data_IF_096211456926
#
_entry.id   IF_096211456926
#
_cell.length_a   1.000
_cell.length_b   1.000
_cell.length_c   1.000
_cell.angle_alpha   90.00
_cell.angle_beta   90.00
_cell.angle_gamma   90.00
#
_symmetry.space_group_name_H-M   'P 1'
#
loop_
_entity.id
_entity.type
_entity.pdbx_description
1 polymer ?
#
# COMPACT_ATOMS: atom_id res chain seq x y z
N UNK A 1 3.64 2.00 8.04
CA UNK A 1 3.43 1.04 7.19
C UNK A 1 4.09 0.99 5.55
N UNK A 2 4.70 0.69 5.33
CA UNK A 2 5.54 0.61 3.76
C UNK A 2 4.05 0.34 2.89
N UNK A 3 3.99 1.01 1.93
CA UNK A 3 2.94 -0.07 0.95
C UNK A 3 3.97 -0.17 -0.02
N UNK A 4 3.41 -1.25 -0.85
CA UNK A 4 4.43 -1.33 -2.49
C UNK A 4 3.00 -1.80 -3.28
N UNK A 5 3.38 -1.22 -4.31
CA UNK A 5 2.49 -0.73 -5.53
C UNK A 5 3.64 -1.30 -6.84
N UNK A 6 5.08 -1.28 -6.47
CA UNK A 6 5.70 -1.74 -7.31
C UNK A 6 5.03 -3.13 -8.84
N UNK A 7 3.99 -4.00 -8.45
CA UNK A 7 2.78 -4.76 -9.22
C UNK A 7 2.22 -4.09 -10.18
N UNK A 8 1.76 -2.96 -9.79
CA UNK A 8 0.90 -2.27 -10.44
C UNK A 8 1.06 -0.88 -10.86
N UNK A 9 0.45 -1.54 -12.93
CA UNK A 9 0.83 -0.71 -14.02
C UNK A 9 0.11 0.78 -13.95
N UNK A 10 -1.43 0.76 -13.66
CA UNK A 10 -2.22 1.53 -14.03
C UNK A 10 -1.72 2.56 -13.36
N UNK A 11 -1.27 3.84 -14.08
CA UNK A 11 -1.29 5.53 -13.42
C UNK A 11 -2.58 6.25 -12.07
N UNK A 12 -3.84 5.56 -12.66
CA UNK A 12 -4.55 6.03 -12.19
C UNK A 12 -4.35 5.50 -10.47
N UNK A 13 -4.26 4.03 -10.53
CA UNK A 13 -4.32 3.39 -9.59
C UNK A 13 -3.45 4.02 -8.71
N UNK A 14 -2.35 4.14 -9.22
CA UNK A 14 -0.74 4.58 -8.60
C UNK A 14 -0.72 6.04 -8.16
N UNK A 15 -1.26 6.90 -8.04
CA UNK A 15 -1.67 8.08 -8.05
C UNK A 15 -2.99 8.33 -7.01
N UNK A 16 -3.59 6.95 -7.01
CA UNK A 16 -5.02 7.56 -5.95
C UNK A 16 -4.51 6.82 -4.90
N UNK A 17 -3.74 5.51 -5.02
CA UNK A 17 -2.34 5.52 -3.54
C UNK A 17 -1.62 6.36 -2.98
N UNK A 18 -0.86 7.17 -4.12
CA UNK A 18 0.02 7.85 -3.65
C UNK A 18 -0.99 9.19 -2.79
N UNK A 19 -1.74 9.98 -3.50
CA UNK A 19 -2.68 9.75 -2.23
C UNK A 19 -3.20 9.72 -1.03
N UNK A 20 -3.92 8.72 -1.10
CA UNK A 20 -4.01 7.97 -0.35
C UNK A 20 -2.85 7.54 1.16
N UNK A 21 -1.61 7.53 0.50
CA UNK A 21 -0.62 6.96 1.16
C UNK A 21 -0.40 8.65 2.07
N UNK A 22 -0.30 9.65 1.68
CA UNK A 22 0.38 10.85 1.87
C UNK A 22 -0.79 11.33 3.35
N UNK A 23 -2.44 11.35 2.74
CA UNK A 23 -3.37 11.68 3.48
C UNK A 23 -3.43 10.44 5.17
N UNK A 24 -3.28 9.72 4.46
CA UNK A 24 -3.31 8.56 5.69
C UNK A 24 -1.56 8.53 6.55
N UNK A 25 -1.02 8.83 5.94
CA UNK A 25 0.08 8.82 6.83
C UNK A 25 1.30 7.71 6.84
N UNK A 26 1.04 7.29 5.57
CA UNK A 26 2.16 6.08 5.63
C UNK A 26 3.57 6.55 5.13
N UNK A 27 4.65 5.46 5.77
CA UNK A 27 5.96 5.77 6.66
C UNK A 27 6.66 5.77 4.23
N UNK A 28 6.32 5.07 3.93
CA UNK A 28 6.29 5.09 2.43
C UNK A 28 5.38 4.43 1.24
N UNK A 29 5.75 4.85 0.13
CA UNK A 29 5.26 4.20 -1.15
C UNK A 29 6.11 3.75 -1.76
N UNK A 30 6.42 2.58 -2.27
CA UNK A 30 7.24 1.69 -3.56
C UNK A 30 6.64 1.52 -4.59
N UNK A 31 7.19 2.44 -5.77
CA UNK A 31 6.67 2.11 -6.77
C UNK A 31 7.44 1.52 -7.89
N UNK A 32 7.43 0.63 -9.42
CA UNK A 32 7.86 0.15 -10.06
C UNK A 32 8.97 1.00 -11.02
N UNK A 33 8.29 2.29 -10.64
CA UNK A 33 9.29 3.44 -11.78
C UNK A 33 8.74 4.45 -11.10
N UNK A 34 9.62 5.54 -10.76
CA UNK A 34 9.59 7.15 -10.19
C UNK A 34 9.13 8.09 -11.34
N UNK A 35 9.79 7.22 -12.38
CA UNK A 35 9.45 8.62 -13.56
C UNK A 35 7.35 8.56 -13.45
N UNK A 36 6.86 8.10 -13.30
CA UNK A 36 5.61 7.30 -13.36
C UNK A 36 4.62 8.50 -12.42
N UNK A 37 5.59 9.49 -11.36
CA UNK A 37 5.18 10.75 -10.73
C UNK A 37 5.60 11.63 -11.66
N UNK A 38 5.91 12.03 -12.40
CA UNK A 38 6.01 13.33 -13.65
C UNK A 38 5.10 12.77 -14.90
N UNK A 39 3.58 11.71 -15.05
CA UNK A 39 2.82 11.68 -15.85
C UNK A 39 1.40 13.14 -15.32
N UNK A 40 1.53 13.46 -16.40
CA UNK A 40 -0.32 14.05 -16.52
C UNK A 40 -1.21 13.43 -15.64
N UNK A 41 -1.41 12.29 -16.32
CA UNK A 41 -2.16 11.43 -15.64
C UNK A 41 -2.53 11.09 -14.19
N UNK A 42 -0.83 10.58 -13.52
CA UNK A 42 -0.50 10.77 -12.21
C UNK A 42 -1.14 12.07 -11.54
N UNK A 43 -0.52 13.15 -11.60
CA UNK A 43 -0.51 14.21 -11.06
C UNK A 43 -1.56 14.85 -10.98
N UNK A 44 -2.97 14.31 -11.89
CA UNK A 44 -3.72 15.03 -12.17
C UNK A 44 -5.10 14.30 -10.87
N UNK A 45 -4.36 13.19 -10.29
CA UNK A 45 -5.28 12.12 -9.48
C UNK A 45 -4.87 12.58 -8.19
N UNK A 46 -3.30 12.73 -7.89
CA UNK A 46 -2.09 12.56 -7.19
C UNK A 46 -2.74 13.73 -5.76
N UNK A 47 -2.95 15.23 -6.45
CA UNK A 47 -3.01 16.58 -6.13
C UNK A 47 -1.64 16.62 -5.25
N UNK A 48 -0.67 16.78 -5.78
CA UNK A 48 0.85 17.27 -4.83
C UNK A 48 1.19 16.23 -3.75
N UNK A 49 0.65 15.18 -3.69
CA UNK A 49 0.76 13.94 -2.91
C UNK A 49 2.18 13.70 -2.85
N UNK A 50 2.67 13.38 -4.11
CA UNK A 50 4.45 12.98 -4.53
C UNK A 50 5.33 13.80 -4.02
N UNK A 51 5.09 15.40 -3.86
CA UNK A 51 5.86 16.23 -3.02
C UNK A 51 5.85 15.65 -1.68
N UNK A 52 5.59 15.10 -1.14
CA UNK A 52 5.32 15.07 0.28
C UNK A 52 5.37 13.48 1.03
N UNK A 53 4.61 12.67 0.49
CA UNK A 53 5.17 11.55 0.43
C UNK A 53 6.53 10.88 0.15
N UNK A 54 7.24 10.09 1.09
CA UNK A 54 8.56 9.51 0.85
C UNK A 54 7.97 8.79 -0.03
N UNK A 55 8.52 8.53 -1.65
CA UNK A 55 8.92 7.25 -2.43
C UNK A 55 9.76 6.37 -2.80
N UNK A 56 10.03 4.97 -3.14
CA UNK A 56 10.97 4.78 -3.44
C UNK A 56 10.73 3.69 -4.98
N UNK A 57 11.59 3.84 -5.52
CA UNK A 57 11.51 2.98 -6.72
C UNK A 57 12.28 1.37 -6.53
N UNK A 58 11.35 0.47 -6.51
CA UNK A 58 11.75 -0.24 -6.71
C UNK A 58 11.26 -1.49 -7.80
N UNK A 59 12.14 -1.77 -8.59
CA UNK A 59 11.79 -2.81 -9.71
C UNK A 59 11.03 -4.13 -9.42
N UNK A 60 9.88 -5.24 -10.56
CA UNK A 60 9.62 -5.89 -10.04
C UNK A 60 10.95 -7.29 -9.83
N UNK A 61 11.54 -7.10 -10.65
CA UNK A 61 13.00 -7.85 -10.58
C UNK A 61 13.68 -7.61 -9.35
N UNK A 62 13.78 -6.76 -8.78
CA UNK A 62 14.16 -6.30 -7.51
C UNK A 62 13.58 -6.73 -6.15
N UNK A 63 12.44 -6.76 -6.24
CA UNK A 63 10.90 -6.72 -5.18
C UNK A 63 11.53 -8.33 -4.36
N UNK A 64 12.06 -9.03 -4.75
CA UNK A 64 12.19 -10.32 -3.73
C UNK A 64 13.18 -10.17 -2.49
N UNK A 65 14.04 -9.36 -3.17
CA UNK A 65 15.33 -9.40 -2.73
C UNK A 65 15.18 -7.90 -1.52
N UNK A 66 14.36 -7.02 -1.93
CA UNK A 66 13.66 -6.14 -1.13
C UNK A 66 12.82 -6.30 0.15
N UNK A 67 12.19 -7.68 -0.45
CA UNK A 67 11.69 -7.52 0.82
C UNK A 67 11.94 -8.78 1.86
N UNK A 68 12.89 -9.63 1.00
CA UNK A 68 14.06 -10.01 2.28
C UNK A 68 14.63 -9.19 3.08
N UNK A 69 15.40 -8.14 2.34
CA UNK A 69 16.08 -7.24 4.24
C UNK A 69 15.26 -6.56 4.60
N UNK A 70 13.88 -6.33 3.71
CA UNK A 70 12.95 -5.22 4.97
C UNK A 70 12.10 -6.18 6.08
N UNK A 71 11.94 -7.76 5.73
CA UNK A 71 11.88 -8.63 7.42
C UNK A 71 13.31 -8.68 8.27
N UNK A 72 14.28 -8.66 7.76
CA UNK A 72 15.36 -8.92 8.37
C UNK A 72 15.22 -7.53 9.37
N UNK A 73 14.98 -6.24 8.93
CA UNK A 73 15.29 -5.11 9.34
C UNK A 73 13.94 -5.48 10.27
N UNK A 74 13.27 -7.02 10.37
CA UNK A 74 11.83 -6.78 11.42
C UNK A 74 10.82 -5.87 11.24
N UNK A 75 10.03 -5.74 10.34
CA UNK A 75 8.98 -5.41 9.24
C UNK A 75 8.41 -7.28 9.03
N UNK A 76 7.07 -6.89 9.17
CA UNK A 76 5.85 -8.26 9.17
C UNK A 76 5.62 -7.90 7.23
N UNK A 77 5.95 -8.84 6.61
CA UNK A 77 5.82 -8.58 5.16
C UNK A 77 4.13 -9.13 4.86
N UNK A 78 3.07 -8.65 5.15
CA UNK A 78 1.41 -8.45 4.51
C UNK A 78 1.37 -8.34 3.07
N UNK A 79 0.47 -9.26 2.09
CA UNK A 79 0.08 -9.51 0.78
C UNK A 79 -1.41 -8.78 0.80
N UNK A 80 -1.81 -7.63 0.33
CA UNK A 80 -3.22 -7.79 0.15
C UNK A 80 -3.85 -8.58 -1.24
N UNK A 81 -4.14 -10.17 -0.97
CA UNK A 81 -4.59 -10.90 -1.79
C UNK A 81 -5.94 -11.94 -1.19
N UNK A 82 -6.59 -12.27 -2.24
CA UNK A 82 -7.53 -13.38 -1.98
C UNK A 82 -6.83 -14.60 -2.47
N UNK A 83 -6.59 -15.17 -1.30
CA UNK A 83 -6.06 -16.64 -1.20
C UNK A 83 -7.21 -17.74 -0.45
N UNK A 84 -7.10 -19.36 -0.42
CA UNK A 84 -7.25 -19.62 0.16
C UNK A 84 -7.28 -19.80 1.68
N UNK A 85 -5.96 -19.30 2.20
CA UNK A 85 -5.57 -18.98 3.69
C UNK A 85 -5.57 -17.76 4.01
N UNK A 86 -6.05 -16.37 2.93
CA UNK A 86 -6.40 -15.40 3.69
C UNK A 86 -6.91 -15.18 4.88
N UNK A 87 -6.74 -14.22 5.28
CA UNK A 87 -7.22 -13.87 7.02
C UNK A 87 -7.83 -12.42 6.08
N UNK A 88 -9.43 -12.59 7.07
CA UNK A 88 -10.41 -11.50 6.67
C UNK A 88 -9.84 -10.22 7.25
N UNK A 89 -9.01 -9.47 6.58
CA UNK A 89 -9.08 -7.74 6.75
C UNK A 89 -9.01 -7.31 8.20
N UNK A 90 -10.97 -7.05 9.02
CA UNK A 90 -10.97 -7.00 10.28
C UNK A 90 -10.96 -7.80 11.33
N UNK A 91 -10.43 -8.65 10.76
CA UNK A 91 -10.24 -10.67 11.76
C UNK A 91 -8.42 -9.91 12.08
N UNK A 92 -7.50 -9.80 11.72
CA UNK A 92 -5.80 -9.15 11.79
C UNK A 92 -6.04 -8.17 12.32
N UNK A 93 -4.63 -8.16 13.38
CA UNK A 93 -4.26 -7.65 14.63
C UNK A 93 -2.79 -7.45 13.71
N UNK A 94 -2.75 -5.89 13.72
CA UNK A 94 -1.79 -5.41 12.46
C UNK A 94 -0.49 -5.32 13.12
N UNK A 95 0.77 -5.62 13.21
CA UNK A 95 1.73 -5.06 13.92
C UNK A 95 2.48 -3.45 13.96
N UNK A 96 3.02 -3.00 14.26
CA UNK A 96 3.87 -1.66 13.87
C UNK A 96 4.59 -1.76 12.90
N UNK A 97 5.58 -2.24 12.57
CA UNK A 97 6.02 -2.73 11.01
C UNK A 97 5.66 -3.35 10.31
N UNK A 98 4.90 -2.65 9.27
CA UNK A 98 4.47 -3.88 8.32
C UNK A 98 4.88 -3.10 6.89
N UNK A 99 5.16 -4.09 6.18
CA UNK A 99 5.26 -3.64 4.93
C UNK A 99 3.97 -4.33 4.51
N UNK A 100 3.19 -3.50 3.17
CA UNK A 100 2.02 -3.76 2.92
C UNK A 100 2.04 -4.30 1.09
N UNK A 101 2.01 -5.43 0.54
CA UNK A 101 2.26 -5.85 -0.54
C UNK A 101 0.60 -5.55 -1.06
N UNK A 102 1.00 -5.18 -2.19
CA UNK A 102 -0.23 -4.81 -3.29
C UNK A 102 -0.36 -5.48 -4.61
N UNK A 103 -1.25 -6.74 -5.11
CA UNK A 103 -1.51 -7.16 -6.23
C UNK A 103 -1.35 -6.51 -7.59
N UNK A 104 -1.03 -7.56 -9.05
CA UNK A 104 -1.21 -6.75 -10.09
C UNK A 104 -3.34 -6.84 -10.42
N UNK A 105 -3.97 -5.86 -11.20
CA UNK A 105 -5.26 -5.87 -11.06
C UNK A 105 -6.18 -7.51 -12.07
N UNK A 106 -5.39 -8.24 -12.35
CA UNK A 106 -5.59 -9.48 -12.78
C UNK A 106 -4.62 -10.74 -12.11
N UNK A 107 -3.70 -10.54 -12.30
CA UNK A 107 -2.67 -11.33 -11.50
C UNK A 107 -2.26 -11.53 -10.57
N UNK A 108 -2.84 -10.60 -9.66
CA UNK A 108 -3.06 -10.49 -7.98
C UNK A 108 -1.17 -10.51 -7.80
N UNK A 109 -0.43 -10.90 -6.81
CA UNK A 109 0.67 -11.43 -6.06
C UNK A 109 1.16 -12.00 -6.91
N UNK A 110 2.25 -12.32 -6.96
CA UNK A 110 3.24 -13.41 -7.93
C UNK A 110 3.58 -14.68 -6.81
N UNK A 111 3.34 -16.03 -7.37
CA UNK A 111 3.51 -16.94 -6.14
C UNK A 111 4.96 -16.72 -5.28
N UNK A 112 6.06 -16.74 -5.98
CA UNK A 112 7.72 -16.25 -5.45
C UNK A 112 7.52 -15.66 -4.40
N UNK A 113 6.59 -14.26 -4.71
CA UNK A 113 6.18 -13.47 -3.58
C UNK A 113 5.45 -13.71 -2.42
N UNK A 114 4.34 -14.28 -2.63
CA UNK A 114 3.56 -14.79 -1.96
C UNK A 114 4.05 -16.07 -0.76
N UNK A 115 5.08 -16.72 -1.32
CA UNK A 115 5.77 -18.02 -0.36
C UNK A 115 6.65 -16.51 0.40
N UNK A 116 7.19 -15.74 0.53
CA UNK A 116 7.85 -14.97 1.56
C UNK A 116 6.96 -14.09 2.33
N UNK A 117 5.67 -14.21 2.10
CA UNK A 117 4.82 -13.50 3.20
C UNK A 117 4.61 -13.99 4.65
N UNK A 118 4.58 -13.36 5.38
CA UNK A 118 4.33 -13.51 6.81
C UNK A 118 2.20 -13.80 6.84
N UNK A 119 1.86 -13.69 5.97
CA UNK A 119 0.54 -13.33 5.97
C UNK A 119 -0.43 -12.89 4.55
N UNK A 120 -1.49 -13.06 4.35
CA UNK A 120 -2.28 -12.95 3.24
C UNK A 120 -3.55 -12.08 4.21
N UNK A 121 -3.93 -10.81 3.23
CA UNK A 121 -5.34 -10.94 4.00
C UNK A 121 -6.32 -10.43 2.69
N UNK A 122 -7.78 -11.08 3.42
CA UNK A 122 -8.61 -10.40 2.02
C UNK A 122 -9.71 -9.45 2.43
N UNK A 123 -9.91 -8.42 2.18
CA UNK A 123 -11.45 -7.74 1.99
C UNK A 123 -12.25 -8.78 1.88
N UNK A 124 -13.34 -9.32 3.15
CA UNK A 124 -14.39 -9.30 2.92
C UNK A 124 -15.62 -9.20 2.07
N UNK A 125 -15.87 -9.48 0.96
CA UNK A 125 -17.15 -8.83 -0.26
C UNK A 125 -18.50 -9.91 -0.19
N UNK A 126 -19.28 -9.11 -0.56
CA UNK A 126 -20.85 -9.87 -0.39
C UNK A 126 -21.39 -9.71 -2.01
N UNK A 127 -20.83 -8.78 -2.88
CA UNK A 127 -21.64 -8.88 -4.39
C UNK A 127 -20.69 -10.05 -5.37
N UNK A 128 -21.14 -9.87 -6.31
CA UNK A 128 -20.95 -11.11 -7.74
C UNK A 128 -19.51 -10.60 -8.51
N UNK A 129 -19.04 -9.06 -8.45
CA UNK A 129 -18.36 -8.50 -8.72
C UNK A 129 -16.90 -9.41 -8.15
N UNK A 130 -16.23 -9.99 -9.04
CA UNK A 130 -14.65 -10.58 -8.53
C UNK A 130 -13.57 -10.06 -7.54
N UNK A 131 -13.94 -8.67 -7.28
CA UNK A 131 -12.75 -7.80 -6.66
C UNK A 131 -13.11 -6.60 -6.95
N UNK A 132 -12.12 -5.73 -5.91
CA UNK A 132 -12.10 -4.29 -5.69
C UNK A 132 -11.07 -4.05 -6.60
N UNK A 133 -11.21 -2.26 -7.10
CA UNK A 133 -10.05 -1.39 -7.56
C UNK A 133 -8.98 -2.22 -6.74
N UNK A 134 -7.45 -2.06 -7.35
CA UNK A 134 -6.29 -2.48 -6.39
C UNK A 134 -6.55 -1.17 -5.34
N UNK A 135 -6.59 -0.04 -5.96
CA UNK A 135 -6.20 1.41 -5.72
C UNK A 135 -7.17 1.40 -3.83
N UNK A 136 -8.58 1.03 -4.26
CA UNK A 136 -9.76 1.23 -3.02
C UNK A 136 -9.08 -0.22 -2.14
N UNK A 137 -8.44 -1.23 -2.83
CA UNK A 137 -8.28 -2.71 -1.51
C UNK A 137 -7.15 -1.45 -0.83
N UNK A 138 -6.18 -1.19 -1.50
CA UNK A 138 -5.36 -0.56 -0.56
C UNK A 138 -5.61 0.81 0.75
N UNK A 139 -6.49 1.25 -0.09
CA UNK A 139 -6.66 2.63 1.05
C UNK A 139 -7.68 2.11 2.07
N UNK A 140 -8.85 0.62 1.26
CA UNK A 140 -9.82 0.10 3.01
C UNK A 140 -8.36 -0.44 3.80
N UNK A 141 -7.65 -1.31 3.41
CA UNK A 141 -5.98 -1.97 4.22
C UNK A 141 -5.49 -0.90 5.00
N UNK A 142 -5.34 0.20 4.75
CA UNK A 142 -4.42 1.85 5.17
C UNK A 142 -5.48 2.15 5.89
N UNK A 143 -6.45 1.91 6.00
CA UNK A 143 -7.58 2.76 6.87
C UNK A 143 -7.58 1.84 7.77
N UNK A 144 -8.15 0.53 7.68
CA UNK A 144 -7.73 -0.24 8.43
C UNK A 144 -6.50 -0.30 9.59
N UNK A 145 -5.61 -0.30 9.20
CA UNK A 145 -4.37 -0.22 10.02
C UNK A 145 -3.95 0.97 10.93
N UNK A 146 -4.36 2.26 10.11
CA UNK A 146 -3.86 3.26 10.70
C UNK A 146 -5.13 3.48 11.95
N UNK A 147 -6.69 2.84 11.97
CA UNK A 147 -7.69 2.53 12.43
C UNK A 147 -7.14 1.88 14.18
N UNK A 148 -6.51 0.62 13.85
CA UNK A 148 -6.16 -0.19 15.14
C UNK A 148 -4.46 0.77 15.71
N UNK A 149 -3.63 1.13 14.95
CA UNK A 149 -2.61 2.14 15.33
C UNK A 149 -2.90 3.15 16.30
N UNK A 150 -4.31 3.97 16.25
CA UNK A 150 -4.44 4.89 17.01
C UNK A 150 -3.41 6.04 17.12
N UNK A 151 -3.16 6.20 15.71
CA UNK A 151 -2.60 7.89 15.46
C UNK A 151 -3.08 8.72 16.43
N UNK A 152 -2.39 9.27 17.42
CA UNK A 152 -2.10 10.66 18.39
C UNK A 152 -2.61 11.54 17.22
N UNK A 153 -4.09 12.07 17.21
CA UNK A 153 -4.28 13.52 16.13
C UNK A 153 -2.75 14.30 15.98
N UNK A 154 -2.11 13.94 14.85
CA UNK A 154 -1.00 15.26 14.99
C UNK A 154 -1.78 16.47 13.61
N UNK A 155 -2.17 17.82 15.04
CA UNK A 155 -1.77 19.31 13.96
C UNK A 155 -3.42 19.48 14.05
N UNK A 156 -3.33 20.65 14.54
CA UNK A 156 -3.72 22.06 14.10
C UNK A 156 -3.05 23.08 15.43
N UNK A 157 -1.81 23.75 14.96
CA UNK A 157 -1.17 24.64 15.31
C UNK A 157 -0.30 25.41 14.53
N UNK A 158 -0.54 25.49 13.39
CA UNK A 158 0.18 26.76 11.96
C UNK A 158 -1.15 27.14 11.34
N UNK A 159 -2.20 28.01 12.21
CA UNK A 159 -2.40 29.04 11.32
C UNK A 159 -3.51 30.05 12.15
N UNK A 160 -2.93 30.50 13.15
CA UNK A 160 -3.47 31.56 14.24
C UNK A 160 -1.93 32.91 13.84
N UNK A 161 -2.31 33.68 12.40
CA UNK A 161 -1.39 34.60 12.60
C UNK A 161 -1.89 35.52 13.98
N UNK A 162 -0.92 36.42 14.49
CA UNK A 162 -1.01 37.82 15.27
C UNK A 162 0.42 38.22 14.80
#
# INVERSE_FOLDING_TARGET
>A
VLLVASLIDKLPNLAGLARTCEVMGAGRLVLADLAATRDPVFTSVSVTAEQWLPMEEVKPAALLAWLERRAAEGYTLVGLEQTAQSVRLPDYRWPAKVVLVLGREKEGIPPEVLSLLDATLEIPQRGIIRSLNVHVSGAIALYEYVRQMQFPQQLQSVAGGN
#
